data_IF_960603592112
#
_entry.id   IF_960603592112
#
_cell.length_a   1.000
_cell.length_b   1.000
_cell.length_c   1.000
_cell.angle_alpha   90.00
_cell.angle_beta   90.00
_cell.angle_gamma   90.00
#
_symmetry.space_group_name_H-M   'P 1'
#
loop_
_entity.id
_entity.type
_entity.pdbx_description
1 polymer ?
#
# COMPACT_ATOMS: atom_id res chain seq x y z
N UNK A 1 9.63 -0.95 -5.09
CA UNK A 1 10.05 0.03 -6.38
C UNK A 1 9.39 -1.07 -7.84
N UNK A 2 9.66 -2.19 -8.26
CA UNK A 2 9.07 -2.92 -8.92
C UNK A 2 7.60 -3.16 -9.24
N UNK A 3 7.30 -3.81 -8.23
CA UNK A 3 5.86 -4.02 -7.83
C UNK A 3 4.93 -2.92 -8.36
N UNK A 4 5.10 -1.99 -7.77
CA UNK A 4 4.53 -0.88 -8.17
C UNK A 4 4.67 0.17 -9.78
N UNK A 5 5.93 -0.35 -10.30
CA UNK A 5 5.49 -0.02 -11.38
C UNK A 5 4.81 -1.33 -12.90
N UNK A 6 5.30 -2.70 -12.36
CA UNK A 6 4.66 -3.62 -12.73
C UNK A 6 3.06 -3.91 -12.94
N UNK A 7 2.50 -3.20 -11.45
CA UNK A 7 1.07 -2.50 -11.07
C UNK A 7 0.24 -1.63 -12.54
N UNK A 8 1.12 -1.00 -12.64
CA UNK A 8 1.00 0.54 -13.94
C UNK A 8 1.31 0.22 -15.20
N UNK A 9 1.60 -1.53 -16.12
CA UNK A 9 1.80 -1.94 -17.04
C UNK A 9 3.23 -0.96 -17.58
N UNK A 10 3.88 0.14 -16.66
CA UNK A 10 5.10 0.92 -17.23
C UNK A 10 6.29 0.37 -17.23
N UNK A 11 7.00 -0.62 -17.69
CA UNK A 11 8.42 -1.02 -17.49
C UNK A 11 8.89 -0.59 -18.83
N UNK A 12 10.15 -0.14 -19.04
CA UNK A 12 10.65 0.11 -20.05
C UNK A 12 11.55 -1.39 -20.27
N UNK A 13 12.43 -1.62 -21.38
CA UNK A 13 13.44 -2.84 -21.55
C UNK A 13 14.43 -2.67 -20.85
N UNK A 14 15.12 -1.59 -20.73
CA UNK A 14 15.91 -1.67 -19.99
C UNK A 14 15.96 -1.71 -18.43
N UNK A 15 15.05 -0.80 -17.59
CA UNK A 15 14.46 -1.26 -16.60
C UNK A 15 14.07 -3.25 -15.96
N UNK A 16 13.21 -3.85 -17.33
CA UNK A 16 12.88 -5.00 -17.26
C UNK A 16 13.92 -5.89 -17.38
N UNK A 17 15.28 -5.16 -18.63
CA UNK A 17 16.58 -5.87 -18.64
C UNK A 17 17.40 -6.38 -17.32
N UNK A 18 17.67 -4.92 -16.46
CA UNK A 18 17.80 -4.66 -15.19
C UNK A 18 17.18 -5.62 -13.94
N UNK A 19 16.19 -5.73 -14.02
CA UNK A 19 15.26 -6.54 -13.15
C UNK A 19 15.01 -7.86 -13.05
N UNK A 20 15.71 -8.89 -14.37
CA UNK A 20 16.29 -9.93 -14.67
C UNK A 20 17.42 -10.48 -14.29
N UNK A 21 18.28 -9.70 -14.39
CA UNK A 21 20.19 -9.86 -14.54
C UNK A 21 20.35 -8.90 -12.64
N UNK A 22 19.87 -7.90 -12.19
CA UNK A 22 20.38 -7.88 -11.04
C UNK A 22 19.83 -8.81 -9.30
N UNK A 23 19.39 -9.27 -9.56
CA UNK A 23 18.59 -10.38 -8.78
C UNK A 23 17.83 -9.39 -6.97
N UNK A 24 17.29 -8.25 -8.21
CA UNK A 24 17.00 -7.29 -7.01
C UNK A 24 15.38 -7.76 -6.66
N UNK A 25 15.29 -9.34 -7.18
CA UNK A 25 13.88 -9.84 -7.02
C UNK A 25 13.63 -10.12 -5.91
N UNK A 26 12.44 -9.82 -5.32
CA UNK A 26 11.77 -10.82 -4.03
C UNK A 26 12.09 -11.99 -4.48
N UNK A 27 12.10 -13.41 -3.16
CA UNK A 27 11.59 -14.14 -3.21
C UNK A 27 10.80 -14.91 -4.61
N UNK A 28 9.67 -14.55 -4.26
CA UNK A 28 8.27 -14.66 -4.83
C UNK A 28 8.35 -14.58 -6.62
N UNK A 29 9.18 -13.56 -7.16
CA UNK A 29 9.00 -13.13 -8.38
C UNK A 29 10.14 -13.92 -9.09
N UNK A 30 11.20 -14.34 -8.04
CA UNK A 30 12.38 -15.58 -8.40
C UNK A 30 11.94 -16.69 -9.14
N UNK A 31 10.97 -17.16 -8.13
CA UNK A 31 10.09 -18.47 -8.38
C UNK A 31 9.76 -18.44 -9.38
N UNK A 32 8.86 -17.36 -10.17
CA UNK A 32 7.77 -17.10 -11.39
C UNK A 32 8.65 -16.84 -12.29
N UNK A 33 10.14 -16.52 -12.18
CA UNK A 33 10.86 -16.36 -13.63
C UNK A 33 11.28 -17.77 -13.86
N UNK A 34 11.67 -18.38 -12.74
CA UNK A 34 12.48 -19.49 -12.82
C UNK A 34 11.28 -20.76 -12.99
N UNK A 35 10.22 -20.70 -12.88
CA UNK A 35 9.27 -21.29 -13.52
C UNK A 35 9.29 -20.83 -15.47
N UNK A 36 8.28 -19.87 -15.58
CA UNK A 36 8.46 -18.85 -17.09
C UNK A 36 9.88 -19.54 -17.86
N UNK A 37 10.97 -19.41 -17.47
CA UNK A 37 12.44 -20.00 -17.92
C UNK A 37 12.32 -20.86 -18.64
N UNK A 38 11.80 -21.67 -18.72
CA UNK A 38 11.68 -23.30 -18.85
C UNK A 38 10.57 -23.46 -19.94
N UNK A 39 9.94 -22.17 -20.24
CA UNK A 39 8.69 -22.09 -21.58
C UNK A 39 9.37 -21.75 -22.60
N UNK A 40 10.89 -21.31 -23.05
CA UNK A 40 11.46 -20.73 -24.14
C UNK A 40 10.39 -19.65 -24.72
N UNK A 41 10.11 -18.60 -23.53
CA UNK A 41 9.65 -17.83 -24.00
C UNK A 41 10.93 -16.42 -24.62
N UNK A 42 10.17 -15.14 -25.37
CA UNK A 42 11.16 -14.36 -25.91
C UNK A 42 11.25 -13.11 -24.98
N UNK A 43 12.36 -12.87 -25.24
CA UNK A 43 12.27 -11.16 -23.64
C UNK A 43 11.01 -10.14 -23.67
N UNK A 44 10.37 -10.26 -24.66
CA UNK A 44 9.09 -9.41 -24.87
C UNK A 44 8.23 -10.48 -24.64
N UNK A 45 7.94 -11.45 -24.67
CA UNK A 45 6.67 -12.18 -24.29
C UNK A 45 7.40 -12.73 -22.41
N UNK A 46 8.25 -12.85 -21.96
CA UNK A 46 8.50 -12.71 -20.24
C UNK A 46 8.01 -11.74 -19.68
N UNK A 47 8.10 -10.25 -20.61
CA UNK A 47 7.84 -9.32 -19.98
C UNK A 47 6.45 -9.14 -20.34
N UNK A 48 5.62 -9.26 -21.46
CA UNK A 48 4.50 -9.52 -20.71
C UNK A 48 3.56 -10.59 -20.14
N UNK A 49 4.10 -11.23 -20.20
CA UNK A 49 3.51 -12.46 -19.23
C UNK A 49 4.09 -11.77 -17.86
N UNK A 50 5.30 -11.24 -17.66
CA UNK A 50 5.24 -10.29 -16.29
C UNK A 50 4.20 -9.41 -16.20
N UNK A 51 4.26 -8.11 -17.39
CA UNK A 51 3.09 -7.41 -16.79
C UNK A 51 1.81 -7.91 -16.40
N UNK A 52 1.19 -8.75 -17.37
CA UNK A 52 0.12 -9.80 -17.12
C UNK A 52 -0.46 -10.35 -15.92
N UNK A 53 1.15 -11.01 -15.49
CA UNK A 53 0.59 -11.71 -13.93
C UNK A 53 0.64 -10.49 -12.89
N UNK A 54 1.02 -8.86 -12.89
CA UNK A 54 0.94 -8.38 -11.57
C UNK A 54 0.60 -6.89 -12.01
N UNK A 55 0.12 -6.83 -13.54
CA UNK A 55 -1.02 -5.97 -13.35
C UNK A 55 -2.60 -6.45 -12.78
N UNK A 56 -2.82 -5.51 -11.93
CA UNK A 56 -4.29 -5.99 -11.13
C UNK A 56 -5.61 -5.56 -12.13
N UNK A 57 -6.19 -7.20 -12.27
CA UNK A 57 -7.32 -7.52 -13.28
C UNK A 57 -8.60 -5.88 -12.77
N UNK A 58 -9.24 -5.58 -13.64
CA UNK A 58 -10.63 -4.67 -13.33
C UNK A 58 -11.27 -5.27 -11.84
N UNK A 59 -11.54 -6.41 -12.35
CA UNK A 59 -12.13 -7.18 -10.88
C UNK A 59 -11.49 -7.16 -9.49
N UNK A 60 -10.06 -7.44 -9.55
CA UNK A 60 -9.15 -7.18 -8.28
C UNK A 60 -9.30 -5.70 -8.02
N UNK A 61 -9.39 -4.47 -8.89
CA UNK A 61 -9.10 -3.07 -8.89
C UNK A 61 -10.33 -3.21 -7.73
N UNK A 62 -11.71 -3.77 -8.60
CA UNK A 62 -13.07 -3.40 -7.77
C UNK A 62 -13.53 -3.69 -6.80
N UNK A 63 -12.68 -5.24 -6.56
CA UNK A 63 -12.63 -5.93 -4.87
C UNK A 63 -11.58 -4.91 -3.90
N UNK A 64 -10.80 -4.72 -4.77
CA UNK A 64 -9.81 -3.30 -3.36
C UNK A 64 -10.63 -2.34 -3.28
N UNK A 65 -10.94 -1.63 -4.29
CA UNK A 65 -12.34 -0.67 -3.70
C UNK A 65 -13.02 -1.07 -2.68
N UNK A 66 -14.03 -1.91 -3.23
CA UNK A 66 -14.60 -2.29 -2.01
C UNK A 66 -13.92 -3.00 -0.35
N UNK A 67 -12.77 -3.35 -0.36
CA UNK A 67 -12.03 -3.61 0.53
C UNK A 67 -11.38 -2.13 1.74
N UNK A 68 -11.59 -1.58 0.53
CA UNK A 68 -10.69 -0.25 1.16
C UNK A 68 -11.55 1.02 1.54
N UNK A 69 -13.25 0.63 1.29
CA UNK A 69 -14.30 1.90 1.95
C UNK A 69 -14.76 0.52 3.19
N UNK A 70 -14.42 -0.63 3.51
CA UNK A 70 -14.59 -1.24 4.61
C UNK A 70 -13.27 -0.92 5.92
N UNK A 71 -12.14 -0.62 5.25
CA UNK A 71 -11.11 -0.77 6.02
C UNK A 71 -11.14 0.63 7.51
N UNK A 72 -10.88 0.34 8.40
CA UNK A 72 -11.29 1.14 9.23
C UNK A 72 -10.07 0.95 10.38
N UNK A 73 -9.56 1.82 10.84
CA UNK A 73 -8.20 1.82 12.31
C UNK A 73 -9.10 2.03 12.99
N UNK A 74 -8.78 0.97 14.31
CA UNK A 74 -9.35 1.13 15.52
C UNK A 74 -8.41 1.59 16.79
N UNK A 75 -8.56 1.80 18.02
CA UNK A 75 -7.98 3.16 18.76
C UNK A 75 -6.77 1.80 19.33
N UNK A 76 -7.16 0.72 19.43
CA UNK A 76 -6.39 -0.63 20.19
C UNK A 76 -5.64 -1.18 18.67
N UNK A 77 -5.56 -1.14 17.72
CA UNK A 77 -5.03 -2.17 16.51
C UNK A 77 -3.14 -1.49 16.35
N UNK A 78 -2.72 -2.25 15.26
CA UNK A 78 -1.73 -2.18 15.04
C UNK A 78 -1.37 -0.60 14.23
N UNK A 79 -0.86 -0.08 14.03
CA UNK A 79 -0.79 1.19 13.10
C UNK A 79 0.02 0.41 11.54
N UNK A 80 1.04 -0.05 11.85
CA UNK A 80 1.45 -0.19 11.19
C UNK A 80 1.43 -1.58 10.02
N UNK A 81 0.24 -2.69 10.71
CA UNK A 81 -0.17 -3.43 9.91
C UNK A 81 -1.70 -2.49 9.28
N UNK A 82 -2.45 -1.81 10.23
CA UNK A 82 -3.24 -1.15 9.13
C UNK A 82 -2.79 -0.19 8.07
N UNK A 83 -1.43 0.42 8.21
CA UNK A 83 -0.86 1.19 6.84
C UNK A 83 -0.38 0.15 6.11
N UNK A 84 0.05 -1.31 6.15
CA UNK A 84 0.48 -1.71 5.05
C UNK A 84 -0.65 -2.55 4.40
N UNK A 85 -1.49 -2.73 5.04
CA UNK A 85 -3.06 -3.21 4.41
C UNK A 85 -3.51 -1.99 3.35
N UNK A 86 -3.51 -0.59 3.97
CA UNK A 86 -4.09 0.44 3.24
C UNK A 86 -3.51 0.46 1.93
N UNK A 87 -2.08 0.57 2.24
CA UNK A 87 -1.07 0.60 0.68
C UNK A 87 -0.92 -0.34 0.03
N UNK A 88 -1.26 -1.28 0.37
CA UNK A 88 -1.50 -3.01 -0.40
C UNK A 88 -2.80 -2.25 -1.63
N UNK A 89 -4.00 -2.15 -0.87
CA UNK A 89 -5.15 -1.71 -1.39
C UNK A 89 -5.48 -0.70 -2.52
N UNK A 90 -4.58 0.41 -1.98
CA UNK A 90 -4.12 1.45 -2.86
C UNK A 90 -3.51 1.40 -4.46
N UNK A 91 -2.51 0.33 -3.85
CA UNK A 91 -1.24 -0.11 -5.19
C UNK A 91 -2.51 -0.98 -5.70
N UNK A 92 -3.30 -1.44 -5.49
CA UNK A 92 -3.89 -2.70 -6.32
C UNK A 92 -5.41 -1.99 -7.13
N UNK A 93 -6.09 -1.21 -6.10
CA UNK A 93 -7.54 -0.17 -6.94
C UNK A 93 -6.95 1.20 -7.64
N UNK A 94 -5.70 1.83 -7.31
CA UNK A 94 -5.92 2.69 -8.37
C UNK A 94 -3.70 2.53 -8.51
N UNK A 95 -3.26 1.63 -9.42
CA UNK A 95 -2.33 1.78 -9.66
C UNK A 95 -1.68 2.53 -10.39
N UNK A 96 -0.61 3.30 -10.41
CA UNK A 96 -0.02 4.53 -11.39
C UNK A 96 -0.34 5.45 -10.17
N UNK A 97 -1.09 5.83 -9.34
CA UNK A 97 -1.19 7.07 -9.05
C UNK A 97 -0.43 7.64 -7.77
N UNK A 98 -0.16 9.02 -7.70
CA UNK A 98 0.66 9.68 -7.18
C UNK A 98 0.09 9.18 -5.53
N UNK A 99 1.12 9.31 -4.77
CA UNK A 99 0.99 8.97 -3.30
C UNK A 99 -0.06 10.04 -2.81
N UNK A 100 -0.11 11.44 -3.06
CA UNK A 100 -0.63 12.35 -2.76
C UNK A 100 -2.64 11.87 -2.98
N UNK A 101 -2.75 10.94 -3.75
CA UNK A 101 -4.45 10.49 -4.07
C UNK A 101 -4.64 9.75 -3.36
N UNK A 102 -3.51 9.26 -2.46
CA UNK A 102 -4.05 8.28 -0.43
C UNK A 102 -4.67 9.62 0.40
N UNK A 103 -4.64 10.83 0.15
CA UNK A 103 -5.02 11.72 1.58
C UNK A 103 -6.01 11.25 1.62
N UNK A 104 -7.07 11.68 0.54
CA UNK A 104 -8.27 11.02 1.01
C UNK A 104 -8.87 10.14 1.55
N UNK A 105 -8.50 8.89 0.75
CA UNK A 105 -8.71 7.36 1.33
C UNK A 105 -8.16 7.33 2.86
N UNK A 106 -7.06 7.97 2.65
CA UNK A 106 -6.57 7.58 3.93
C UNK A 106 -7.45 8.02 5.23
N UNK A 107 -7.41 9.00 5.39
CA UNK A 107 -8.32 10.23 6.24
C UNK A 107 -9.93 9.16 6.38
N UNK A 108 -10.20 8.53 4.92
CA UNK A 108 -11.55 7.81 5.56
C UNK A 108 -11.57 6.29 6.42
N UNK A 109 -10.39 6.16 6.58
CA UNK A 109 -10.06 4.69 7.64
C UNK A 109 -9.84 5.45 9.02
N UNK A 110 -9.55 6.77 8.94
CA UNK A 110 -9.58 7.05 10.82
C UNK A 110 -10.86 6.65 10.88
N UNK A 111 -10.56 6.73 12.96
CA UNK A 111 -11.54 6.38 14.22
C UNK A 111 -11.95 8.71 14.03
N UNK A 112 -13.41 8.33 14.71
CA UNK A 112 -13.80 10.03 14.94
C UNK A 112 -12.63 10.78 15.89
N UNK A 113 -12.24 10.31 16.90
CA UNK A 113 -11.23 10.64 17.90
C UNK A 113 -9.77 11.19 17.36
N UNK A 114 -9.85 10.38 16.51
CA UNK A 114 -8.54 10.57 15.71
C UNK A 114 -8.37 11.75 14.34
N UNK A 115 -9.18 11.41 13.80
CA UNK A 115 -9.84 12.51 12.74
C UNK A 115 -10.13 14.03 13.42
N UNK A 116 -10.58 14.08 14.80
CA UNK A 116 -10.85 14.99 15.23
C UNK A 116 -9.54 16.01 15.46
N UNK A 117 -8.77 15.09 16.26
CA UNK A 117 -7.58 15.65 16.48
C UNK A 117 -6.97 15.93 15.31
N UNK A 118 -6.56 15.61 14.13
CA UNK A 118 -6.07 16.13 12.76
C UNK A 118 -6.61 17.00 12.77
N UNK A 119 -7.79 17.72 12.54
CA UNK A 119 -8.85 18.34 12.17
C UNK A 119 -8.95 19.97 12.99
N UNK A 120 -7.86 19.72 14.32
CA UNK A 120 -7.59 21.02 15.26
C UNK A 120 -6.23 21.24 14.74
N UNK A 121 -5.82 20.36 14.22
CA UNK A 121 -4.65 21.49 13.73
C UNK A 121 -4.62 22.05 12.58
N UNK A 122 -3.49 23.21 12.68
CA UNK A 122 -3.54 24.32 11.72
C UNK A 122 -3.03 23.73 10.23
N UNK A 123 -2.58 22.44 10.28
CA UNK A 123 -1.63 22.16 8.77
C UNK A 123 -2.63 21.41 7.93
N UNK A 124 -2.46 21.93 6.78
CA UNK A 124 -3.56 21.33 5.80
C UNK A 124 -2.61 19.98 5.22
N UNK A 125 -2.69 18.85 5.12
CA UNK A 125 -1.90 17.53 5.26
C UNK A 125 -1.54 17.65 3.74
N UNK A 126 -1.74 18.45 2.91
CA UNK A 126 -0.87 18.17 1.27
C UNK A 126 -0.11 17.19 0.92
N UNK A 127 0.55 16.61 2.43
CA UNK A 127 1.37 15.32 1.79
C UNK A 127 0.94 14.41 3.13
N UNK A 128 1.10 13.22 1.54
CA UNK A 128 0.78 11.79 2.73
C UNK A 128 2.02 11.30 3.23
N UNK A 129 3.22 11.66 3.67
CA UNK A 129 3.91 11.02 4.34
C UNK A 129 3.93 11.41 5.84
N UNK A 130 3.93 12.84 5.66
CA UNK A 130 3.36 14.01 6.68
C UNK A 130 2.20 13.27 7.24
N UNK A 131 1.57 13.47 6.79
CA UNK A 131 0.03 12.83 7.31
C UNK A 131 0.01 11.68 8.00
N UNK A 132 0.66 10.52 7.34
CA UNK A 132 0.69 8.93 8.05
C UNK A 132 1.60 9.17 9.34
N UNK A 133 2.86 10.42 8.89
CA UNK A 133 3.83 10.14 10.25
C UNK A 133 3.22 11.08 11.70
N UNK A 134 2.54 12.10 11.46
CA UNK A 134 1.14 12.10 12.62
C UNK A 134 0.23 11.68 12.86
N UNK A 135 -0.29 10.93 11.94
CA UNK A 135 -1.21 9.71 12.62
C UNK A 135 -0.78 8.85 13.22
N UNK A 136 0.03 8.06 13.23
CA UNK A 136 1.04 7.66 13.86
C UNK A 136 1.32 8.03 15.42
N UNK A 137 1.70 9.04 15.12
CA UNK A 137 2.19 9.51 16.29
C UNK A 137 0.65 9.46 17.44
N UNK A 138 -0.58 10.00 17.16
CA UNK A 138 -1.76 10.57 17.78
C UNK A 138 -2.29 9.27 17.91
N UNK A 139 -2.04 8.37 17.08
CA UNK A 139 -2.36 7.21 17.54
C UNK A 139 -2.20 6.10 18.50
N UNK A 140 -0.62 6.33 18.62
CA UNK A 140 0.25 6.15 19.96
C UNK A 140 -0.36 7.00 21.20
N UNK A 141 0.23 8.02 21.30
CA UNK A 141 -0.65 9.17 22.21
C UNK A 141 -2.58 8.85 22.58
N UNK A 142 -3.15 7.89 22.15
CA UNK A 142 -4.16 7.97 22.30
C UNK A 142 -4.45 6.26 22.57
N UNK A 143 -3.74 5.23 22.19
CA UNK A 143 -3.34 4.20 22.89
C UNK A 143 -3.16 3.66 23.96
N UNK A 144 -1.48 4.97 24.67
CA UNK A 144 -0.87 5.23 25.55
C UNK A 144 -2.23 5.71 27.03
N UNK A 145 -3.13 6.31 26.57
CA UNK A 145 -4.04 6.85 27.50
C UNK A 145 -4.78 6.05 27.75
N UNK A 146 -5.23 5.03 26.83
CA UNK A 146 -6.50 4.08 26.43
C UNK A 146 -5.68 2.66 27.39
N UNK A 147 -4.69 2.81 27.84
CA UNK A 147 -3.99 1.47 28.25
C UNK A 147 -3.71 2.05 30.37
N UNK A 148 -3.43 3.10 30.37
CA UNK A 148 -3.09 3.70 31.18
C UNK A 148 -4.91 3.82 32.46
N UNK A 149 -5.49 4.20 31.28
CA UNK A 149 -7.36 4.44 32.04
C UNK A 149 -7.70 2.89 32.10
N UNK A 150 -7.19 1.85 31.63
CA UNK A 150 -7.75 0.68 32.04
C UNK A 150 -6.83 -0.14 33.26
N UNK A 151 -5.67 0.62 33.24
CA UNK A 151 -5.08 -0.06 34.62
C UNK A 151 -5.43 0.57 35.80
N UNK A 152 -5.72 2.20 35.94
CA UNK A 152 -6.36 2.62 36.80
C UNK A 152 -7.72 1.98 37.30
N UNK A 153 -8.65 1.09 36.47
CA UNK A 153 -9.75 1.04 36.73
C UNK A 153 -9.80 -0.21 37.08
N UNK A 154 -8.97 -1.01 37.45
CA UNK A 154 -8.65 -2.34 38.58
C UNK A 154 -8.47 -2.28 39.69
#
# INVERSE_FOLDING_TARGET
MFEAKASKANLTDAEWLMLVEKHLIKPIIREWLAQESKKRLTFQQLKDAFLLRWTPTETEKNQAVYKLSMLKLAPGDDFKTHKEAFEKLMRISQPGHPHQTRVMPFLGTLYPSLSLDLTREPTVYNDYHQLVTRVCFLHSQQKGKAQVAAADAN
#
